data_IF_426126962839
#
_entry.id   IF_426126962839
#
_cell.length_a   1.000
_cell.length_b   1.000
_cell.length_c   1.000
_cell.angle_alpha   90.00
_cell.angle_beta   90.00
_cell.angle_gamma   90.00
#
_symmetry.space_group_name_H-M   'P 1'
#
loop_
_entity.id
_entity.type
_entity.pdbx_description
1 polymer ?
#
# COMPACT_ATOMS: atom_id res chain seq x y z
N UNK A 1 -14.37 26.36 -0.23
CA UNK A 1 -14.03 25.07 -0.77
C UNK A 1 -12.57 25.07 -0.59
N UNK A 2 -11.35 24.82 0.39
CA UNK A 2 -9.88 24.55 0.57
C UNK A 2 -10.27 23.30 0.04
N UNK A 3 -8.62 23.68 -1.16
CA UNK A 3 -8.08 22.37 -1.91
C UNK A 3 -7.68 21.79 -1.18
N UNK A 4 -7.97 20.33 -0.73
CA UNK A 4 -7.10 19.93 0.25
C UNK A 4 -6.15 19.59 -0.82
N UNK A 5 -4.92 19.90 -0.21
CA UNK A 5 -3.14 19.33 -0.91
C UNK A 5 -3.21 17.86 -1.11
N UNK A 6 -3.43 17.17 -1.75
CA UNK A 6 -2.88 16.00 -2.52
C UNK A 6 -1.56 16.11 -2.70
N UNK A 7 -0.27 15.32 -2.14
CA UNK A 7 0.71 15.57 -2.41
C UNK A 7 1.60 15.20 -3.70
N UNK A 8 1.75 16.49 -4.36
CA UNK A 8 2.13 16.64 -5.68
C UNK A 8 3.32 15.78 -5.64
N UNK A 9 3.51 14.41 -6.37
CA UNK A 9 4.81 13.44 -5.82
C UNK A 9 6.29 14.38 -7.30
N UNK A 10 5.17 15.35 -7.81
CA UNK A 10 6.40 15.49 -9.23
C UNK A 10 7.57 16.75 -8.84
N UNK A 11 7.20 17.56 -7.78
CA UNK A 11 7.31 18.39 -6.90
C UNK A 11 8.91 18.00 -6.05
N UNK A 12 8.51 16.71 -5.37
CA UNK A 12 9.70 15.79 -4.08
C UNK A 12 10.13 14.80 -5.22
N UNK A 13 10.12 14.67 -6.61
CA UNK A 13 10.81 13.15 -6.75
C UNK A 13 11.95 12.65 -6.63
N UNK A 14 13.44 13.88 -6.43
CA UNK A 14 14.24 13.48 -5.82
C UNK A 14 14.06 12.52 -4.41
N UNK A 15 13.57 13.77 -3.64
CA UNK A 15 13.08 13.76 -2.02
C UNK A 15 13.07 12.57 -1.65
N UNK A 16 11.80 11.52 -2.41
CA UNK A 16 10.90 10.57 -2.80
C UNK A 16 11.89 9.36 -3.63
N UNK A 17 12.96 9.68 -4.31
CA UNK A 17 13.54 9.02 -4.75
C UNK A 17 15.32 9.08 -3.82
N UNK A 18 15.38 9.67 -2.94
CA UNK A 18 16.41 9.60 -1.55
C UNK A 18 16.00 8.94 -0.75
N UNK A 19 14.50 8.69 -0.19
CA UNK A 19 14.08 7.94 0.78
C UNK A 19 14.01 6.48 0.59
N UNK A 20 13.69 6.07 -0.81
CA UNK A 20 13.43 4.99 -0.89
C UNK A 20 14.94 4.27 -1.57
N UNK A 21 16.28 5.18 -1.57
CA UNK A 21 17.30 4.48 -1.63
C UNK A 21 18.07 4.29 -0.15
N UNK A 22 17.64 4.97 0.66
CA UNK A 22 17.59 4.73 1.95
C UNK A 22 17.11 4.20 3.41
N UNK A 23 15.65 3.72 2.51
CA UNK A 23 15.15 2.64 3.27
C UNK A 23 14.82 1.37 3.06
N UNK A 24 14.72 0.38 3.78
CA UNK A 24 14.18 -0.73 3.43
C UNK A 24 12.76 -1.44 3.68
N UNK A 25 12.49 -0.73 3.40
CA UNK A 25 10.65 -0.46 3.94
C UNK A 25 9.35 -1.32 2.41
N UNK A 26 10.21 -1.00 1.62
CA UNK A 26 9.68 -2.07 0.37
C UNK A 26 10.21 -3.43 0.55
N UNK A 27 11.17 -3.64 0.83
CA UNK A 27 11.92 -5.35 1.02
C UNK A 27 11.11 -5.56 2.12
N UNK A 28 11.15 -4.58 2.91
CA UNK A 28 10.17 -5.96 4.42
C UNK A 28 8.78 -5.79 4.17
N UNK A 29 8.13 -4.78 3.41
CA UNK A 29 6.92 -5.21 3.10
C UNK A 29 6.99 -6.12 2.09
N UNK A 30 7.67 -6.29 1.16
CA UNK A 30 7.79 -7.69 0.27
C UNK A 30 7.63 -8.77 0.89
N UNK A 31 8.80 -9.25 1.79
CA UNK A 31 8.72 -10.31 3.01
C UNK A 31 7.58 -10.69 4.07
N UNK A 32 7.05 -9.56 4.26
CA UNK A 32 5.82 -9.54 4.91
C UNK A 32 4.37 -9.93 3.91
N UNK A 33 4.17 -9.66 2.74
CA UNK A 33 3.35 -10.10 2.05
C UNK A 33 3.63 -11.28 1.43
N UNK A 34 4.50 -11.71 1.50
CA UNK A 34 5.26 -13.39 0.59
C UNK A 34 3.87 -14.45 1.02
N UNK A 35 4.25 -14.58 2.46
CA UNK A 35 3.06 -15.90 3.29
C UNK A 35 1.50 -15.75 2.70
N UNK A 36 1.00 -14.35 2.12
CA UNK A 36 0.17 -14.54 2.28
C UNK A 36 -0.56 -14.42 0.34
N UNK A 37 0.36 -14.55 -0.15
CA UNK A 37 0.52 -15.01 -1.26
C UNK A 37 0.44 -16.47 -1.76
N UNK A 38 0.13 -17.76 -0.96
CA UNK A 38 0.30 -18.76 -0.72
C UNK A 38 -1.31 -19.45 -0.97
N UNK A 39 -1.13 -19.75 -1.84
CA UNK A 39 -2.73 -20.52 -2.12
C UNK A 39 -3.75 -19.54 -3.00
N UNK A 40 -2.89 -18.10 -3.15
CA UNK A 40 -4.06 -17.67 -4.58
C UNK A 40 -3.56 -18.07 -5.99
N UNK A 41 -2.50 -18.64 -5.84
CA UNK A 41 -1.88 -19.21 -7.31
C UNK A 41 -2.82 -20.77 -7.59
N UNK A 42 -3.92 -20.68 -7.96
CA UNK A 42 -4.80 -21.52 -8.69
C UNK A 42 -4.04 -22.05 -10.05
N UNK A 43 -3.76 -23.12 -9.81
CA UNK A 43 -2.51 -23.67 -10.92
C UNK A 43 -3.33 -23.81 -12.60
N UNK A 44 -4.65 -23.44 -13.06
CA UNK A 44 -5.49 -23.53 -14.11
C UNK A 44 -6.03 -22.13 -14.50
N UNK A 45 -6.08 -21.45 -13.56
CA UNK A 45 -6.97 -20.00 -13.83
C UNK A 45 -6.41 -18.71 -14.02
N UNK A 46 -7.10 -17.86 -14.53
CA UNK A 46 -5.86 -16.15 -14.81
C UNK A 46 -6.16 -15.71 -13.44
N UNK A 47 -5.21 -14.67 -13.26
CA UNK A 47 -5.11 -13.53 -11.79
C UNK A 47 -5.09 -12.08 -12.58
N UNK A 48 -6.25 -11.33 -11.49
CA UNK A 48 -6.60 -10.27 -12.24
C UNK A 48 -5.96 -9.19 -10.85
N UNK A 49 -4.97 -9.01 -11.09
CA UNK A 49 -4.37 -8.00 -9.89
C UNK A 49 -4.56 -6.53 -10.10
N UNK A 50 -5.16 -5.63 -9.05
CA UNK A 50 -5.09 -4.27 -9.14
C UNK A 50 -3.97 -3.98 -8.04
N UNK A 51 -3.40 -2.77 -8.85
CA UNK A 51 -2.83 -1.96 -7.99
C UNK A 51 -3.34 -0.58 -7.46
N UNK A 52 -3.47 -0.19 -6.71
CA UNK A 52 -4.62 1.19 -6.21
C UNK A 52 -3.25 1.81 -5.90
N UNK A 53 -3.07 2.74 -6.32
CA UNK A 53 -2.26 4.09 -6.15
C UNK A 53 -0.93 3.48 -6.34
N UNK A 54 -0.42 2.74 -7.46
CA UNK A 54 0.96 2.05 -7.92
C UNK A 54 2.28 2.89 -8.38
N UNK A 55 2.07 4.33 -8.10
CA UNK A 55 2.80 5.11 -8.22
C UNK A 55 3.74 4.94 -9.60
N UNK A 56 4.70 5.23 -9.91
CA UNK A 56 5.57 4.49 -11.64
C UNK A 56 5.57 3.18 -11.61
N UNK A 57 4.74 2.17 -10.56
CA UNK A 57 4.70 1.16 -10.72
C UNK A 57 5.78 0.00 -10.42
N UNK A 58 7.03 0.57 -9.52
CA UNK A 58 8.15 0.33 -9.53
C UNK A 58 8.19 -0.82 -7.67
N UNK A 59 7.33 -0.36 -6.75
CA UNK A 59 7.47 -1.30 -6.21
C UNK A 59 6.48 -2.83 -6.59
N UNK A 60 5.26 -2.51 -7.39
CA UNK A 60 4.93 -3.65 -8.27
C UNK A 60 5.49 -4.54 -8.68
N UNK A 61 6.49 -3.98 -9.50
CA UNK A 61 7.48 -4.54 -10.13
C UNK A 61 7.96 -5.54 -9.69
N UNK A 62 8.84 -5.23 -8.59
CA UNK A 62 9.44 -6.13 -7.46
C UNK A 62 8.58 -7.12 -6.43
N UNK A 63 7.11 -6.99 -6.60
CA UNK A 63 6.35 -7.64 -6.00
C UNK A 63 5.97 -8.49 -7.06
N UNK A 64 5.81 -8.52 -7.83
CA UNK A 64 5.76 -9.57 -9.21
C UNK A 64 6.65 -9.93 -9.37
N UNK A 65 8.12 -10.22 -9.49
CA UNK A 65 8.94 -10.99 -9.77
C UNK A 65 8.92 -12.13 -8.17
N UNK A 66 8.71 -11.55 -7.24
CA UNK A 66 8.52 -12.08 -5.83
C UNK A 66 7.68 -12.86 -5.78
N UNK A 67 6.41 -12.99 -6.99
CA UNK A 67 5.14 -13.50 -6.33
C UNK A 67 5.10 -15.16 -7.54
N UNK A 68 6.31 -14.49 -8.26
CA UNK A 68 6.85 -15.88 -9.46
C UNK A 68 5.56 -16.24 -10.83
N UNK A 69 4.54 -15.30 -10.63
CA UNK A 69 3.20 -15.82 -11.16
C UNK A 69 3.75 -15.98 -12.91
N UNK A 70 2.95 -16.41 -13.18
CA UNK A 70 3.17 -17.40 -14.90
C UNK A 70 2.40 -15.77 -15.24
N UNK A 71 3.35 -15.03 -16.32
CA UNK A 71 2.94 -13.95 -17.33
C UNK A 71 1.39 -14.11 -17.96
N UNK A 72 1.09 -15.17 -18.77
CA UNK A 72 0.23 -15.64 -19.61
C UNK A 72 -1.27 -15.37 -18.54
N UNK A 73 -1.32 -15.19 -17.66
CA UNK A 73 -1.89 -16.03 -16.34
C UNK A 73 -2.38 -14.36 -15.74
N UNK A 74 -1.59 -13.23 -15.71
CA UNK A 74 -1.58 -12.45 -15.42
C UNK A 74 -2.17 -11.10 -16.28
N UNK A 75 -3.76 -10.95 -15.65
CA UNK A 75 -4.07 -9.87 -15.76
C UNK A 75 -3.78 -8.61 -14.77
N UNK A 76 -3.01 -7.26 -15.64
CA UNK A 76 -2.70 -6.22 -14.68
C UNK A 76 -3.78 -4.86 -14.64
N UNK A 77 -3.95 -4.25 -13.35
CA UNK A 77 -5.09 -2.90 -13.81
C UNK A 77 -4.13 -2.43 -12.75
N UNK A 78 -4.08 -0.88 -13.34
CA UNK A 78 -3.20 0.16 -12.18
C UNK A 78 -4.69 1.06 -12.00
N UNK A 79 -4.52 1.86 -10.87
CA UNK A 79 -4.97 3.01 -10.47
C UNK A 79 -3.96 3.94 -10.09
N UNK A 80 -4.04 4.78 -10.74
CA UNK A 80 -2.92 6.04 -10.26
C UNK A 80 -3.06 7.49 -11.07
N UNK A 81 -3.63 8.24 -9.98
CA UNK A 81 -3.75 9.73 -10.35
C UNK A 81 -3.13 11.00 -11.35
N UNK A 82 -1.93 10.73 -11.06
CA UNK A 82 -0.86 11.20 -11.93
C UNK A 82 -0.74 10.89 -13.42
N UNK A 83 -0.83 11.37 -13.94
CA UNK A 83 -0.67 10.98 -15.62
C UNK A 83 0.71 10.34 -16.24
N UNK A 84 1.88 11.46 -15.41
CA UNK A 84 3.43 11.17 -15.70
C UNK A 84 3.49 9.59 -14.93
N UNK A 85 3.37 9.19 -14.25
CA UNK A 85 3.64 7.80 -13.20
C UNK A 85 2.59 6.95 -13.36
N UNK A 86 0.96 7.25 -13.93
CA UNK A 86 0.81 6.05 -14.92
C UNK A 86 1.00 5.51 -15.70
N UNK A 87 1.65 6.25 -16.88
CA UNK A 87 2.27 6.18 -17.84
C UNK A 87 3.68 5.37 -17.53
N UNK A 88 4.48 5.80 -16.73
CA UNK A 88 5.53 4.90 -16.35
C UNK A 88 5.51 3.51 -15.89
N UNK A 89 4.57 3.43 -14.81
CA UNK A 89 3.81 2.28 -14.07
C UNK A 89 3.51 1.28 -15.38
N UNK A 90 2.79 1.82 -16.74
CA UNK A 90 2.26 0.72 -17.95
C UNK A 90 3.28 0.22 -18.61
N UNK A 91 4.56 1.00 -18.68
CA UNK A 91 5.78 1.05 -19.74
C UNK A 91 6.45 0.16 -18.78
N UNK A 92 6.62 -0.23 -17.09
CA UNK A 92 7.11 -0.74 -16.60
C UNK A 92 6.74 -2.08 -16.14
N UNK A 93 5.58 -2.04 -16.21
CA UNK A 93 4.70 -2.90 -15.88
C UNK A 93 4.38 -3.94 -17.15
N UNK A 94 4.53 -3.44 -18.59
CA UNK A 94 4.01 -4.66 -19.51
C UNK A 94 4.90 -5.91 -19.75
N UNK A 95 6.02 -5.52 -19.32
CA UNK A 95 6.73 -6.79 -19.37
C UNK A 95 6.66 -7.72 -18.57
N UNK A 96 5.70 -7.86 -17.53
CA UNK A 96 5.16 -9.23 -16.81
C UNK A 96 4.01 -9.73 -16.93
N UNK A 97 3.43 -9.45 -18.12
CA UNK A 97 2.34 -10.21 -19.19
C UNK A 97 2.11 -9.94 -20.27
N UNK A 98 1.49 -10.76 -20.88
CA UNK A 98 1.34 -10.19 -22.56
C UNK A 98 0.33 -9.42 -22.85
N UNK A 99 -0.77 -9.38 -21.92
CA UNK A 99 -1.83 -9.13 -21.69
C UNK A 99 -1.79 -7.31 -21.59
N UNK A 100 -2.64 -6.13 -22.59
CA UNK A 100 -2.35 -5.16 -22.14
C UNK A 100 -2.55 -4.88 -20.57
N UNK A 101 -1.95 -3.72 -19.88
CA UNK A 101 -1.63 -2.92 -18.47
C UNK A 101 -2.31 -2.29 -18.97
N UNK A 102 -4.23 -2.05 -18.04
CA UNK A 102 -5.09 -1.88 -18.07
C UNK A 102 -4.82 -0.49 -16.94
N UNK A 103 -5.39 1.10 -16.90
CA UNK A 103 -4.73 2.19 -16.33
C UNK A 103 -5.92 2.84 -15.82
N UNK A 104 -6.03 3.70 -14.98
CA UNK A 104 -6.90 4.22 -15.12
C UNK A 104 -6.66 5.37 -13.55
N UNK A 105 -7.40 6.77 -14.02
CA UNK A 105 -7.22 8.10 -12.66
C UNK A 105 -7.50 7.54 -11.77
N UNK A 106 -9.16 7.15 -11.29
CA UNK A 106 -9.59 6.90 -10.20
C UNK A 106 -9.85 5.41 -10.63
N UNK A 107 -10.34 4.64 -8.95
CA UNK A 107 -11.00 3.68 -9.42
C UNK A 107 -12.55 3.15 -10.37
N UNK A 108 -12.87 2.85 -11.10
CA UNK A 108 -14.31 2.97 -12.07
C UNK A 108 -14.89 1.85 -10.92
N UNK A 109 -16.45 3.04 -10.84
CA UNK A 109 -17.10 2.22 -9.96
C UNK A 109 -18.22 0.99 -9.81
N UNK A 110 -18.21 0.52 -11.71
CA UNK A 110 -18.71 -0.63 -12.17
C UNK A 110 -17.80 -1.78 -11.61
N UNK A 111 -16.61 -2.25 -11.43
CA UNK A 111 -15.72 -2.58 -10.80
C UNK A 111 -16.41 -3.68 -9.55
N UNK A 112 -16.94 -4.54 -9.75
CA UNK A 112 -17.52 -5.56 -8.75
C UNK A 112 -16.86 -6.93 -8.89
N UNK A 113 -15.86 -7.21 -7.59
CA UNK A 113 -15.43 -8.80 -7.72
C UNK A 113 -15.11 -9.10 -8.77
N UNK A 114 -14.00 -8.32 -9.15
CA UNK A 114 -13.34 -8.46 -10.22
C UNK A 114 -11.73 -8.61 -10.17
N UNK A 115 -11.04 -8.84 -8.88
CA UNK A 115 -9.97 -8.88 -8.79
C UNK A 115 -9.42 -10.28 -7.52
N UNK A 116 -8.77 -11.27 -7.95
CA UNK A 116 -8.05 -11.91 -7.03
C UNK A 116 -7.53 -11.44 -6.13
N UNK A 117 -6.46 -10.28 -6.46
CA UNK A 117 -5.80 -9.70 -5.53
C UNK A 117 -6.00 -7.86 -5.79
N UNK A 118 -5.72 -7.24 -4.66
CA UNK A 118 -5.83 -5.60 -4.19
C UNK A 118 -4.78 -5.82 -3.96
N UNK A 119 -3.49 -4.72 -4.07
CA UNK A 119 -2.55 -3.66 -3.58
C UNK A 119 -3.36 -2.62 -3.39
N UNK A 120 -2.86 -1.97 -2.31
CA UNK A 120 -2.80 -0.62 -1.85
C UNK A 120 -1.61 -0.62 -1.19
N UNK A 121 -0.49 -0.07 -1.60
CA UNK A 121 0.54 0.30 -0.95
C UNK A 121 1.17 1.35 -0.10
N UNK A 122 0.81 1.97 0.74
CA UNK A 122 1.27 3.50 1.44
C UNK A 122 0.49 4.22 0.13
N UNK A 123 -0.67 4.32 0.12
CA UNK A 123 -1.56 5.13 -0.85
C UNK A 123 -2.59 5.60 -0.03
N UNK A 124 -3.44 5.18 0.68
CA UNK A 124 -4.37 5.52 1.89
C UNK A 124 -4.43 6.68 2.48
N UNK A 125 -3.34 7.32 2.84
CA UNK A 125 -2.91 8.37 3.18
C UNK A 125 -3.41 9.56 2.95
N UNK A 126 -3.69 9.75 1.61
CA UNK A 126 -4.09 10.77 0.73
C UNK A 126 -5.53 10.68 0.08
N UNK A 127 -6.96 9.46 0.67
CA UNK A 127 -8.05 9.20 0.53
C UNK A 127 -8.85 10.48 1.37
N UNK A 128 -9.30 11.25 0.97
CA UNK A 128 -10.12 12.13 1.45
C UNK A 128 -11.83 11.62 2.13
N UNK A 129 -12.03 10.93 1.39
CA UNK A 129 -13.48 9.52 1.80
C UNK A 129 -12.46 8.25 2.21
N UNK A 130 -12.02 8.10 3.15
CA UNK A 130 -11.08 6.75 3.43
C UNK A 130 -12.28 5.12 3.58
N UNK A 131 -13.41 5.69 4.05
CA UNK A 131 -14.19 4.81 4.47
C UNK A 131 -15.30 4.59 2.56
N UNK A 132 -15.18 5.53 2.12
CA UNK A 132 -15.75 4.99 0.90
C UNK A 132 -14.67 4.60 -0.48
N UNK A 133 -13.19 4.87 -0.46
CA UNK A 133 -12.29 4.62 -1.32
C UNK A 133 -12.01 2.68 -0.20
N UNK A 134 -11.95 2.30 0.48
CA UNK A 134 -11.81 1.20 1.07
C UNK A 134 -13.33 -0.17 0.69
N UNK A 135 -14.27 0.60 0.71
CA UNK A 135 -15.63 0.36 0.33
C UNK A 135 -15.70 -0.07 -1.51
N UNK A 136 -15.53 1.01 -1.87
CA UNK A 136 -14.87 0.43 -3.38
C UNK A 136 -14.01 -0.58 -4.17
N UNK A 137 -12.47 -0.40 -3.19
CA UNK A 137 -12.01 -1.46 -3.13
C UNK A 137 -12.11 -2.66 -2.72
N UNK A 138 -12.51 -2.76 -1.89
CA UNK A 138 -13.18 -4.03 -1.23
C UNK A 138 -14.27 -4.33 -2.13
N UNK A 139 -15.55 -3.93 -2.87
CA UNK A 139 -16.19 -3.84 -3.35
C UNK A 139 -15.74 -4.84 -4.89
N UNK A 140 -14.61 -4.37 -5.03
CA UNK A 140 -13.88 -4.80 -6.42
C UNK A 140 -12.93 -6.41 -6.11
N UNK A 141 -12.91 -6.52 -5.15
CA UNK A 141 -12.77 -7.37 -4.61
C UNK A 141 -13.15 -8.85 -4.89
N UNK A 142 -12.80 -9.44 -5.47
CA UNK A 142 -13.35 -11.34 -5.93
C UNK A 142 -13.45 -11.91 -4.75
N UNK A 143 -14.48 -13.31 -5.18
CA UNK A 143 -14.56 -14.48 -3.96
C UNK A 143 -14.20 -15.66 -4.63
N UNK A 144 -12.74 -16.44 -4.08
CA UNK A 144 -12.26 -16.11 -3.40
C UNK A 144 -10.93 -14.80 -3.69
N UNK A 145 -10.55 -14.11 -2.88
CA UNK A 145 -9.58 -13.01 -2.87
C UNK A 145 -8.96 -12.23 -1.88
N UNK A 146 -7.82 -11.80 -2.07
CA UNK A 146 -6.81 -10.87 -0.61
C UNK A 146 -6.79 -9.84 -1.54
N UNK A 147 -6.84 -8.83 -0.20
CA UNK A 147 -6.53 -7.34 -0.25
C UNK A 147 -4.85 -7.28 0.67
N UNK A 148 -4.46 -6.58 0.08
CA UNK A 148 -3.37 -6.13 0.80
C UNK A 148 -2.95 -4.80 1.25
N UNK A 149 -2.93 -3.99 2.06
CA UNK A 149 -2.08 -2.59 2.11
C UNK A 149 -1.70 -2.08 3.36
N UNK A 150 -0.52 -1.26 3.10
CA UNK A 150 0.52 -0.79 4.32
C UNK A 150 0.34 0.68 4.70
N UNK A 151 0.14 0.79 6.13
CA UNK A 151 0.41 2.02 6.46
C UNK A 151 0.85 2.47 7.79
N UNK A 152 1.43 4.02 7.55
CA UNK A 152 2.03 4.42 8.80
C UNK A 152 0.84 4.50 10.49
N UNK A 153 1.03 3.96 10.80
CA UNK A 153 0.48 4.26 12.10
C UNK A 153 0.99 5.75 13.19
N UNK A 154 -0.27 5.81 14.20
CA UNK A 154 0.17 7.82 14.83
C UNK A 154 1.50 7.31 15.56
N UNK A 155 1.93 6.11 15.92
CA UNK A 155 3.18 5.92 16.64
C UNK A 155 4.49 5.51 15.61
N UNK A 156 4.30 5.34 14.42
CA UNK A 156 5.33 5.95 13.39
C UNK A 156 6.01 7.15 13.63
N UNK A 157 7.49 6.83 13.56
CA UNK A 157 8.38 7.65 13.73
C UNK A 157 8.21 8.98 12.28
N UNK A 158 8.43 9.05 11.49
CA UNK A 158 8.16 10.09 9.94
C UNK A 158 6.64 10.15 10.30
N UNK A 159 5.89 9.88 10.45
CA UNK A 159 4.62 10.34 11.29
C UNK A 159 4.33 10.96 12.35
N UNK A 160 5.13 10.81 13.41
CA UNK A 160 5.45 11.38 14.52
C UNK A 160 6.07 13.15 14.03
N UNK A 161 7.05 13.12 13.36
CA UNK A 161 7.70 13.94 12.76
C UNK A 161 6.78 15.21 12.32
N UNK A 162 6.61 14.49 11.03
CA UNK A 162 5.05 15.56 10.18
C UNK A 162 4.16 16.10 11.11
N UNK A 163 3.82 15.20 11.84
CA UNK A 163 2.52 15.51 12.81
C UNK A 163 3.27 16.95 13.58
N UNK A 164 4.76 16.93 14.38
CA UNK A 164 5.18 17.84 15.15
C UNK A 164 5.76 19.21 13.91
N UNK A 165 5.83 19.17 12.82
CA UNK A 165 5.52 20.23 11.81
C UNK A 165 4.27 20.60 11.89
N UNK A 166 3.44 19.95 11.47
CA UNK A 166 1.89 20.59 11.40
C UNK A 166 1.59 21.65 12.52
N UNK A 167 2.30 20.68 13.37
CA UNK A 167 1.77 21.62 14.51
C UNK A 167 2.39 22.78 15.08
N UNK A 168 3.95 22.83 14.76
CA UNK A 168 4.72 24.44 14.64
C UNK A 168 3.63 25.15 13.61
N UNK A 169 3.14 24.40 12.76
CA UNK A 169 2.37 25.48 11.61
C UNK A 169 1.13 26.13 11.90
N UNK A 170 0.33 25.41 13.42
CA UNK A 170 -0.59 25.78 13.48
C UNK A 170 -1.66 24.60 12.51
N UNK A 171 -1.36 23.55 11.60
CA UNK A 171 -2.32 23.45 10.83
C UNK A 171 -2.47 21.92 11.57
N UNK A 172 -3.52 21.58 11.02
CA UNK A 172 -4.32 20.14 11.53
C UNK A 172 -3.19 19.09 10.51
N UNK A 173 -2.59 17.61 11.31
CA UNK A 173 -2.28 16.76 10.48
C UNK A 173 -3.40 16.27 9.18
N UNK A 174 -2.63 16.63 7.78
CA UNK A 174 -3.57 16.32 6.90
C UNK A 174 -3.96 15.01 6.47
N UNK A 175 -3.06 13.87 6.96
CA UNK A 175 -3.16 12.29 6.37
C UNK A 175 -3.37 11.54 6.69
N UNK A 176 -4.40 10.47 6.64
CA UNK A 176 -4.69 9.44 7.36
C UNK A 176 -4.07 8.33 7.70
N UNK A 177 -4.06 8.11 8.83
CA UNK A 177 -3.24 6.66 9.31
C UNK A 177 -3.68 5.57 9.39
N UNK A 178 -2.64 4.17 10.20
CA UNK A 178 -3.11 3.49 10.18
C UNK A 178 -4.24 2.82 11.35
N UNK A 179 -4.57 3.62 12.17
CA UNK A 179 -6.15 3.60 13.38
C UNK A 179 -6.97 4.21 12.63
N UNK A 180 -6.61 4.76 11.30
CA UNK A 180 -8.36 5.80 10.76
C UNK A 180 -8.81 4.59 9.71
N UNK A 181 -7.63 3.23 8.80
CA UNK A 181 -8.04 1.96 8.18
C UNK A 181 -8.79 1.53 8.91
N UNK A 182 -8.21 0.92 10.33
CA UNK A 182 -8.84 0.40 11.00
C UNK A 182 -10.14 0.69 11.97
N UNK A 183 -10.25 1.82 11.53
CA UNK A 183 -11.97 2.08 12.20
C UNK A 183 -13.17 2.23 11.09
N UNK A 184 -11.99 2.34 9.54
CA UNK A 184 -12.78 2.56 8.96
C UNK A 184 -13.26 1.01 7.96
N UNK A 185 -12.57 -0.29 8.16
CA UNK A 185 -12.51 -1.90 8.31
C UNK A 185 -13.61 -1.87 9.15
N UNK A 186 -13.22 -1.75 10.18
CA UNK A 186 -14.84 -1.92 11.12
C UNK A 186 -15.76 -1.88 10.92
N UNK A 187 -16.10 -0.34 10.63
CA UNK A 187 -17.20 0.51 10.27
C UNK A 187 -17.84 -0.40 9.00
N UNK A 188 -17.43 -0.94 8.00
CA UNK A 188 -17.72 -1.55 7.02
C UNK A 188 -18.05 -3.47 7.15
N UNK A 189 -17.82 -3.38 8.54
CA UNK A 189 -17.97 -5.32 8.98
C UNK A 189 -17.08 -5.88 8.26
N UNK A 190 -15.91 -5.66 7.66
CA UNK A 190 -14.88 -6.18 7.36
C UNK A 190 -14.00 -7.24 8.22
N UNK A 191 -13.80 -8.65 8.32
CA UNK A 191 -13.01 -9.42 8.66
C UNK A 191 -11.48 -8.83 8.21
N UNK A 192 -10.42 -8.26 9.38
CA UNK A 192 -8.89 -8.20 8.81
C UNK A 192 -8.24 -8.91 9.71
N UNK A 193 -7.05 -8.85 9.22
CA UNK A 193 -5.90 -8.84 9.73
C UNK A 193 -5.01 -7.85 9.54
N UNK A 194 -4.56 -7.78 10.72
CA UNK A 194 -3.26 -6.59 11.03
C UNK A 194 -1.88 -7.01 11.55
N UNK A 195 -0.96 -6.50 10.69
CA UNK A 195 0.59 -7.02 11.60
C UNK A 195 1.41 -6.33 11.24
N UNK A 196 2.56 -5.94 12.35
CA UNK A 196 3.13 -4.51 11.95
C UNK A 196 4.08 -5.27 11.48
N UNK A 197 5.08 -4.28 11.06
CA UNK A 197 6.32 -4.68 9.63
C UNK A 197 6.96 -3.48 10.37
N UNK A 198 8.33 -4.11 10.55
CA UNK A 198 9.43 -3.03 11.11
C UNK A 198 10.56 -2.82 9.79
N UNK A 199 11.25 -1.85 9.01
CA UNK A 199 12.35 -1.08 8.42
C UNK A 199 12.64 -0.49 9.00
N UNK A 200 13.98 -0.44 8.74
CA UNK A 200 15.32 0.71 8.92
C UNK A 200 15.08 2.01 7.62
N UNK A 201 15.54 2.96 8.06
CA UNK A 201 15.83 4.35 7.85
C UNK A 201 17.74 4.71 7.54
N UNK A 202 18.11 4.49 7.03
CA UNK A 202 19.57 5.14 7.22
C UNK A 202 20.13 5.96 6.04
N UNK A 203 21.03 7.21 6.47
CA UNK A 203 21.26 7.96 5.37
C UNK A 203 22.07 8.70 6.33
N UNK A 204 23.34 9.14 5.54
CA UNK A 204 24.16 10.26 5.91
C UNK A 204 23.89 11.26 6.89
N UNK A 205 24.27 11.52 8.11
CA UNK A 205 23.84 12.51 8.92
C UNK A 205 24.54 14.10 8.31
N UNK A 206 24.02 14.78 7.10
CA UNK A 206 24.14 15.79 6.85
C UNK A 206 23.13 16.42 6.38
N UNK A 207 23.30 18.27 6.69
CA UNK A 207 22.20 19.16 6.39
C UNK A 207 21.16 18.75 5.62
N UNK A 208 21.70 18.91 4.36
CA UNK A 208 21.07 18.53 3.19
C UNK A 208 20.32 17.21 2.89
N UNK A 209 20.36 16.30 3.33
CA UNK A 209 20.18 14.99 3.62
C UNK A 209 18.65 14.84 4.78
N UNK A 210 18.54 15.42 5.46
CA UNK A 210 17.22 16.18 6.19
C UNK A 210 16.51 16.62 5.95
N UNK A 211 16.98 18.17 5.20
CA UNK A 211 16.23 18.96 4.52
C UNK A 211 15.55 18.06 3.46
N UNK A 212 16.09 16.67 2.93
CA UNK A 212 15.53 15.93 1.73
C UNK A 212 14.24 15.28 2.09
N UNK A 213 15.01 14.39 3.31
CA UNK A 213 13.89 14.34 4.28
C UNK A 213 12.39 14.68 4.51
N UNK A 214 12.84 16.36 5.22
CA UNK A 214 12.33 16.73 5.40
C UNK A 214 11.03 17.06 4.24
N UNK A 215 11.55 17.69 2.91
CA UNK A 215 11.31 17.96 1.73
C UNK A 215 9.90 16.92 1.47
N UNK A 216 10.35 15.40 1.41
CA UNK A 216 10.00 14.41 0.93
C UNK A 216 8.51 14.30 2.09
N UNK A 217 8.70 14.28 3.34
CA UNK A 217 7.75 14.15 4.52
C UNK A 217 6.52 15.38 4.58
N UNK A 218 6.67 16.59 4.04
CA UNK A 218 6.02 17.92 4.20
C UNK A 218 5.36 17.98 2.97
N UNK A 219 5.96 17.74 1.80
CA UNK A 219 5.63 18.25 0.78
C UNK A 219 5.68 20.29 0.33
N UNK A 220 4.06 20.71 -0.21
CA UNK A 220 4.16 21.69 -0.46
C UNK A 220 4.06 22.47 1.14
N UNK A 221 4.17 21.82 2.37
CA UNK A 221 4.08 22.56 3.40
C UNK A 221 5.94 22.77 3.85
N UNK A 222 6.63 22.39 3.72
CA UNK A 222 7.74 22.42 3.43
C UNK A 222 8.70 24.00 4.13
N UNK A 223 8.38 24.55 2.99
CA UNK A 223 9.08 25.90 2.66
C UNK A 223 8.55 26.82 4.40
N UNK A 224 7.47 26.50 4.68
CA UNK A 224 6.59 27.15 6.02
C UNK A 224 7.36 26.67 6.84
N UNK A 225 7.96 25.58 7.16
CA UNK A 225 8.63 25.04 8.48
C UNK A 225 9.36 25.53 8.56
N UNK A 226 10.20 26.11 10.17
CA UNK A 226 11.29 26.54 10.39
C UNK A 226 12.68 25.66 10.13
N UNK A 227 13.10 25.71 9.36
CA UNK A 227 14.49 25.12 8.73
C UNK A 227 14.99 24.24 9.77
N UNK A 228 15.06 24.96 11.40
CA UNK A 228 15.83 24.39 12.39
C UNK A 228 15.17 23.44 13.09
N UNK A 229 13.63 23.62 12.65
CA UNK A 229 12.48 22.37 13.60
C UNK A 229 12.90 20.97 12.60
N UNK A 230 12.83 21.37 11.03
CA UNK A 230 13.25 19.72 10.34
C UNK A 230 14.68 19.53 11.00
N UNK A 231 15.86 20.30 10.83
CA UNK A 231 17.07 19.15 11.25
C UNK A 231 16.80 18.59 12.80
N UNK A 232 16.18 19.30 13.76
CA UNK A 232 16.04 18.99 15.12
C UNK A 232 14.98 17.68 15.42
N UNK A 233 14.27 17.40 14.42
CA UNK A 233 13.61 16.02 14.15
C UNK A 233 14.16 15.00 13.91
N UNK A 234 15.64 15.11 13.56
CA UNK A 234 16.26 14.17 13.34
C UNK A 234 17.60 13.62 14.27
N UNK A 235 17.74 15.05 15.17
CA UNK A 235 18.37 14.77 16.28
C UNK A 235 18.42 13.28 17.42
N UNK A 236 17.61 12.74 17.92
CA UNK A 236 17.50 11.89 18.34
C UNK A 236 18.51 10.52 17.80
N UNK A 237 18.25 10.63 16.31
CA UNK A 237 18.56 9.30 15.75
C UNK A 237 19.80 9.68 15.09
N UNK A 238 20.59 10.83 15.66
CA UNK A 238 21.87 11.11 15.15
C UNK A 238 23.11 10.04 15.82
N UNK A 239 23.57 9.26 14.98
CA UNK A 239 24.80 8.51 15.52
C UNK A 239 25.73 8.14 14.56
N UNK A 240 27.03 8.49 15.02
CA UNK A 240 28.39 8.25 14.27
C UNK A 240 28.59 8.77 12.63
N UNK A 241 27.60 9.82 12.61
CA UNK A 241 27.63 10.27 11.18
C UNK A 241 26.48 9.86 10.51
N UNK A 242 25.32 8.86 10.92
CA UNK A 242 24.34 8.55 10.28
C UNK A 242 23.24 8.86 10.98
N UNK A 243 22.02 8.96 10.19
CA UNK A 243 20.55 9.31 10.87
C UNK A 243 20.32 7.63 10.85
N UNK A 244 19.56 6.81 11.86
CA UNK A 244 19.57 5.56 11.79
C UNK A 244 17.99 5.29 12.46
N UNK A 245 16.94 5.09 12.12
CA UNK A 245 15.64 5.23 12.47
C UNK A 245 14.82 3.60 12.13
N UNK A 246 14.68 3.18 13.46
CA UNK A 246 13.88 1.75 13.14
C UNK A 246 12.28 2.53 13.00
N UNK A 247 11.69 2.15 12.11
CA UNK A 247 10.25 2.40 12.11
C UNK A 247 9.52 1.31 11.67
N UNK A 248 8.36 1.60 11.98
CA UNK A 248 7.48 0.77 12.10
C UNK A 248 5.87 1.34 11.20
N UNK A 249 5.43 0.19 10.58
CA UNK A 249 3.67 0.29 9.87
C UNK A 249 2.95 -1.01 9.95
N UNK A 250 1.84 -0.80 9.49
CA UNK A 250 0.83 -1.60 9.57
C UNK A 250 0.50 -2.55 8.40
N UNK A 251 0.64 -3.75 8.02
CA UNK A 251 -0.17 -4.36 6.86
C UNK A 251 -1.71 -4.47 7.47
N UNK A 252 -2.04 -4.43 6.64
CA UNK A 252 -3.72 -5.04 6.77
C UNK A 252 -4.21 -6.12 5.48
N UNK A 253 -4.62 -7.03 6.00
CA UNK A 253 -4.79 -7.87 5.13
C UNK A 253 -6.48 -8.22 5.46
N UNK A 254 -6.86 -7.77 3.88
CA UNK A 254 -8.47 -8.71 4.04
C UNK A 254 -8.40 -9.98 2.75
N UNK A 255 -9.67 -11.47 3.54
CA UNK A 255 -9.27 -12.62 2.69
C UNK A 255 -11.09 -12.51 2.50
N UNK A 256 -11.37 -12.79 1.69
CA UNK A 256 -12.65 -13.26 0.99
C UNK A 256 -12.42 -14.90 0.33
N UNK A 257 -13.01 -16.12 1.45
CA UNK A 257 -12.91 -17.19 1.22
C UNK A 257 -14.04 -17.87 0.44
N UNK A 258 -14.11 -19.12 -0.64
CA UNK A 258 -14.97 -19.40 -0.98
C UNK A 258 -15.79 -20.08 0.06
N UNK A 259 -17.39 -19.76 0.39
CA UNK A 259 -17.95 -20.36 0.96
C UNK A 259 -18.07 -21.87 1.25
N UNK A 260 -17.84 -22.26 2.19
CA UNK A 260 -17.57 -24.14 2.46
C UNK A 260 -18.80 -24.26 1.75
N UNK A 261 -18.55 -25.34 0.76
CA UNK A 261 -19.55 -25.71 0.07
C UNK A 261 -19.60 -27.49 1.05
N UNK A 262 -20.69 -27.48 2.38
CA UNK A 262 -20.43 -29.01 2.48
C UNK A 262 -21.02 -30.03 1.91
N UNK A 263 -19.65 -31.45 1.83
CA UNK A 263 -19.88 -32.09 0.48
C UNK A 263 -21.32 -32.63 1.24
N UNK A 264 -22.13 -32.94 0.36
CA UNK A 264 -23.45 -33.49 0.53
C UNK A 264 -22.85 -35.07 0.61
N UNK A 265 -23.45 -35.26 1.93
CA UNK A 265 -22.98 -36.75 2.37
C UNK A 265 -23.10 -37.40 1.25
N UNK A 266 -22.46 -38.32 1.17
CA UNK A 266 -22.35 -39.27 -0.39
C UNK A 266 -24.12 -40.96 0.76
N UNK A 267 -24.99 -40.82 -0.42
CA UNK A 267 -26.16 -40.99 0.01
C UNK A 267 -25.78 -42.59 1.13
N UNK A 268 -26.07 -43.15 1.94
CA UNK A 268 -26.34 -44.30 2.41
C UNK A 268 -26.20 -45.36 1.60
N UNK A 269 -25.42 -46.75 1.81
CA UNK A 269 -25.56 -47.92 1.13
C UNK A 269 -26.89 -48.73 0.94
N UNK A 270 -27.68 -49.14 0.15
CA UNK A 270 -28.62 -49.86 0.84
C UNK A 270 -28.66 -51.11 1.50
N UNK A 271 -29.71 -50.90 2.57
CA UNK A 271 -29.50 -52.10 3.60
C UNK A 271 -29.46 -53.73 2.69
N UNK A 272 -29.24 -54.62 3.02
CA UNK A 272 -29.10 -55.86 2.23
C UNK A 272 -30.36 -56.45 2.47
N UNK A 273 -31.06 -56.65 1.80
CA UNK A 273 -32.23 -57.76 2.27
C UNK A 273 -32.27 -59.24 2.45
N UNK A 274 -32.96 -59.20 3.72
CA UNK A 274 -32.95 -60.56 4.18
C UNK A 274 -34.05 -61.62 3.26
N UNK A 275 -33.52 -62.71 2.81
CA UNK A 275 -34.44 -63.56 2.16
C UNK A 275 -34.28 -64.85 3.24
#
# INVERSE_FOLDING_TARGET
>A
MSETSSKHFGSIRDDYAFFLQHSTEAEADLRAYAPHLHGLAMEDESYRMLDFGCGDGGFTAKFLVQSQWLPERLWLVIVEPDATYRRQAVDRLQAFTPHPVQAWPALPPHLKACFELILANHVLYYAHDLKGTLSGILHALATPGLFLAAMAGRTNALAQFSRQCFDILGKPFPFMTAEDVEMALASLGEDYGAEKVHYELIFPDAEEHRLSMGRFLMGSDFDAVPRRAILAGFEPYSNAGEIAMQVVHKHFIVRRHMPWQGRHSAASPPRPRQH
#
